data_IF_413916987060
#
_entry.id   IF_413916987060
#
_cell.length_a   1.000
_cell.length_b   1.000
_cell.length_c   1.000
_cell.angle_alpha   90.00
_cell.angle_beta   90.00
_cell.angle_gamma   90.00
#
_symmetry.space_group_name_H-M   'P 1'
#
loop_
_entity.id
_entity.type
_entity.pdbx_description
1 polymer ?
#
# COMPACT_ATOMS: atom_id res chain seq x y z
N UNK A 1 -11.31 28.34 1.90
CA UNK A 1 -12.58 27.82 1.47
C UNK A 1 -12.36 26.36 1.68
N UNK A 2 -11.29 25.60 1.28
CA UNK A 2 -11.73 24.02 1.40
C UNK A 2 -11.64 23.61 2.82
N UNK A 3 -10.44 24.12 2.98
CA UNK A 3 -10.04 23.78 4.96
C UNK A 3 -11.37 23.64 6.31
N UNK A 4 -12.13 24.92 5.78
CA UNK A 4 -13.57 25.26 6.67
C UNK A 4 -14.30 24.09 6.04
N UNK A 5 -14.32 23.57 5.14
CA UNK A 5 -15.49 22.85 4.68
C UNK A 5 -14.91 20.86 5.35
N UNK A 6 -14.03 20.74 5.53
CA UNK A 6 -13.15 19.69 5.51
C UNK A 6 -13.39 19.67 7.14
N UNK A 7 -12.88 20.21 7.52
CA UNK A 7 -12.95 20.62 9.45
C UNK A 7 -14.73 20.49 9.97
N UNK A 8 -15.74 21.22 9.04
CA UNK A 8 -16.84 21.09 9.55
C UNK A 8 -17.62 19.58 9.34
N UNK A 9 -17.37 18.87 8.17
CA UNK A 9 -17.24 17.66 7.79
C UNK A 9 -16.59 16.75 9.15
N UNK A 10 -15.60 16.98 8.89
CA UNK A 10 -14.46 16.10 10.16
C UNK A 10 -15.50 15.92 12.17
N UNK A 11 -15.65 17.20 12.57
CA UNK A 11 -16.25 17.69 13.27
C UNK A 11 -17.50 17.34 13.51
N UNK A 12 -18.76 17.26 12.57
CA UNK A 12 -19.72 17.03 12.44
C UNK A 12 -19.80 15.22 12.78
N UNK A 13 -18.81 14.32 11.80
CA UNK A 13 -18.77 13.36 12.40
C UNK A 13 -18.19 12.35 12.98
N UNK A 14 -17.09 12.87 13.38
CA UNK A 14 -16.32 12.58 15.15
C UNK A 14 -18.17 12.74 15.95
N UNK A 15 -18.52 13.91 15.90
CA UNK A 15 -19.42 14.39 17.26
C UNK A 15 -20.96 13.64 16.96
N UNK A 16 -21.35 12.58 15.82
CA UNK A 16 -22.36 12.22 15.55
C UNK A 16 -22.68 11.14 16.41
N UNK A 17 -24.07 11.01 16.73
CA UNK A 17 -24.45 9.77 17.83
C UNK A 17 -23.88 8.67 17.03
N UNK A 18 -23.90 7.96 15.85
CA UNK A 18 -22.89 6.80 14.85
C UNK A 18 -22.03 7.32 15.18
N UNK A 19 -20.95 7.98 15.40
CA UNK A 19 -19.75 8.30 14.96
C UNK A 19 -18.98 7.50 13.47
N UNK A 20 -19.09 8.60 12.68
CA UNK A 20 -18.82 7.93 11.14
C UNK A 20 -17.23 7.61 11.01
N UNK A 21 -16.91 6.93 10.29
CA UNK A 21 -15.17 7.40 9.63
C UNK A 21 -15.19 7.83 8.73
N UNK A 22 -14.13 8.94 7.90
CA UNK A 22 -14.05 9.91 6.68
C UNK A 22 -12.77 9.13 5.82
N UNK A 23 -13.04 8.82 4.73
CA UNK A 23 -12.12 8.74 3.80
C UNK A 23 -12.29 9.85 2.96
N UNK A 24 -11.57 11.23 2.37
CA UNK A 24 -11.61 11.99 1.07
C UNK A 24 -10.80 11.94 0.01
N UNK A 25 -11.33 11.92 -0.81
CA UNK A 25 -11.06 11.59 -2.03
C UNK A 25 -10.75 13.18 -3.13
N UNK A 26 -9.99 13.72 -3.95
CA UNK A 26 -10.11 14.83 -4.42
C UNK A 26 -9.90 15.98 -3.46
N UNK A 27 -9.10 15.71 -2.23
CA UNK A 27 -9.02 16.93 -1.45
C UNK A 27 -7.86 17.18 -1.01
N UNK A 28 -7.43 17.90 -0.40
CA UNK A 28 -6.10 18.52 0.30
C UNK A 28 -4.90 17.12 1.27
N UNK A 29 -3.85 17.29 0.90
CA UNK A 29 -3.31 16.20 1.38
C UNK A 29 -3.01 16.73 3.21
N UNK A 30 -2.86 15.58 3.68
CA UNK A 30 -4.11 15.63 5.06
C UNK A 30 -2.39 16.36 5.85
N UNK A 31 -2.07 16.79 6.14
CA UNK A 31 -0.65 17.77 7.04
C UNK A 31 -1.33 17.23 8.12
N UNK A 32 -0.97 16.29 8.89
CA UNK A 32 -1.09 15.63 10.63
C UNK A 32 -2.62 16.33 10.50
N UNK A 33 -3.92 15.95 9.97
CA UNK A 33 -5.17 16.48 10.66
C UNK A 33 -5.61 14.95 11.34
N UNK A 34 -5.85 13.66 10.87
CA UNK A 34 -5.86 12.94 11.56
C UNK A 34 -5.63 13.08 13.25
N UNK A 35 -4.09 13.56 13.60
CA UNK A 35 -4.33 13.83 15.10
C UNK A 35 -5.17 15.01 15.97
N UNK A 36 -5.53 15.73 14.79
CA UNK A 36 -7.00 16.45 15.38
C UNK A 36 -8.14 15.67 15.38
N UNK A 37 -8.04 15.55 14.22
CA UNK A 37 -9.77 14.61 13.62
C UNK A 37 -9.53 12.85 13.46
N UNK A 38 -9.21 11.49 14.60
CA UNK A 38 -9.32 10.44 14.69
C UNK A 38 -10.07 9.97 13.78
N UNK A 39 -11.48 10.43 13.38
CA UNK A 39 -12.05 9.56 12.45
C UNK A 39 -11.89 9.99 10.84
N UNK A 40 -10.93 10.67 10.67
CA UNK A 40 -10.17 10.89 8.69
C UNK A 40 -9.30 10.00 9.24
N UNK A 41 -9.27 9.06 8.25
CA UNK A 41 -8.79 7.75 8.60
C UNK A 41 -7.92 7.44 7.21
N UNK A 42 -8.41 8.20 6.30
CA UNK A 42 -7.71 8.07 5.01
C UNK A 42 -7.50 9.19 3.88
N UNK A 43 -6.87 9.45 3.41
CA UNK A 43 -6.92 10.70 2.23
C UNK A 43 -6.67 9.91 1.14
N UNK A 44 -7.01 10.32 -0.37
CA UNK A 44 -6.52 9.84 -1.68
C UNK A 44 -5.05 10.88 -2.01
N UNK A 45 -5.18 12.21 -2.12
CA UNK A 45 -4.56 13.40 -2.51
C UNK A 45 -3.32 13.10 -3.38
N UNK A 46 -3.27 12.06 -4.30
CA UNK A 46 -2.45 11.13 -5.17
C UNK A 46 -2.45 10.24 -6.27
N UNK A 47 -2.19 10.61 -7.45
CA UNK A 47 -2.39 10.01 -8.74
C UNK A 47 -2.16 8.27 -8.15
N UNK A 48 -3.56 7.60 -7.58
CA UNK A 48 -3.67 6.54 -6.83
C UNK A 48 -3.88 4.97 -8.67
N UNK A 49 -4.16 4.20 -7.88
CA UNK A 49 -4.37 3.19 -8.83
C UNK A 49 -5.64 3.21 -9.97
N UNK A 50 -6.32 4.21 -9.47
CA UNK A 50 -7.54 4.25 -10.63
C UNK A 50 -6.80 5.42 -11.84
N UNK A 51 -5.57 5.77 -11.67
CA UNK A 51 -4.72 6.35 -12.81
C UNK A 51 -4.61 5.11 -14.21
N UNK A 52 -4.41 3.98 -13.53
CA UNK A 52 -4.10 3.03 -14.44
C UNK A 52 -4.87 2.90 -15.55
N UNK A 53 -6.47 3.55 -14.90
CA UNK A 53 -7.72 3.18 -16.24
C UNK A 53 -7.57 3.97 -17.31
N UNK A 54 -6.28 5.29 -17.50
CA UNK A 54 -6.16 6.39 -18.61
C UNK A 54 -4.85 6.97 -18.87
N UNK A 55 -3.81 6.21 -18.10
CA UNK A 55 -2.51 7.21 -17.89
C UNK A 55 -1.28 6.16 -17.40
N UNK A 56 -0.28 6.71 -17.79
CA UNK A 56 0.95 5.79 -17.31
C UNK A 56 1.77 6.13 -16.15
N UNK A 57 1.03 7.17 -15.80
CA UNK A 57 1.57 7.93 -14.42
C UNK A 57 1.10 7.16 -13.11
N UNK A 58 1.06 6.02 -13.02
CA UNK A 58 1.18 5.08 -11.92
C UNK A 58 1.84 4.07 -12.04
N UNK A 59 3.29 4.42 -12.78
CA UNK A 59 4.41 3.14 -12.62
C UNK A 59 4.62 2.81 -11.50
N UNK A 60 5.97 1.83 -11.55
CA UNK A 60 6.46 1.49 -10.24
C UNK A 60 7.46 2.51 -9.66
N UNK A 61 7.86 3.26 -10.20
CA UNK A 61 8.65 4.47 -9.91
C UNK A 61 7.90 5.50 -9.26
N UNK A 62 6.78 6.04 -9.51
CA UNK A 62 5.84 6.61 -8.89
C UNK A 62 5.23 6.15 -7.51
N UNK A 63 5.25 4.42 -7.42
CA UNK A 63 4.85 3.76 -6.09
C UNK A 63 5.60 4.14 -5.22
N UNK A 64 6.98 3.50 -5.79
CA UNK A 64 8.62 3.93 -4.81
C UNK A 64 8.79 5.24 -3.91
N UNK A 65 8.43 6.12 -5.03
CA UNK A 65 8.08 7.91 -4.52
C UNK A 65 7.71 7.82 -3.54
N UNK A 66 6.10 7.07 -3.34
CA UNK A 66 4.86 7.83 -2.27
C UNK A 66 5.59 7.73 -1.12
N UNK A 67 5.89 6.86 -0.71
CA UNK A 67 6.58 6.93 0.62
C UNK A 67 7.51 7.71 1.37
N UNK A 68 8.09 8.45 -0.04
CA UNK A 68 9.30 9.54 0.75
C UNK A 68 7.97 10.61 0.41
N UNK A 69 7.35 11.30 -0.28
CA UNK A 69 6.63 12.19 -0.38
C UNK A 69 5.30 12.05 0.07
N UNK A 70 4.17 11.62 -0.37
CA UNK A 70 2.88 12.03 -0.22
C UNK A 70 2.07 10.69 1.30
N UNK A 71 3.18 10.28 1.12
CA UNK A 71 2.67 9.38 2.62
C UNK A 71 3.81 9.76 3.44
N UNK A 72 4.46 11.03 3.74
CA UNK A 72 4.85 11.63 4.22
C UNK A 72 3.92 12.06 5.43
N UNK A 73 2.96 12.95 4.80
CA UNK A 73 1.82 13.79 5.14
C UNK A 73 0.89 12.94 6.01
N UNK A 74 0.73 11.73 5.96
CA UNK A 74 0.18 11.03 6.36
C UNK A 74 -0.38 9.75 5.55
N UNK A 75 -1.42 8.86 6.10
CA UNK A 75 -2.21 7.38 5.16
C UNK A 75 -2.81 8.45 3.91
N UNK A 76 -2.73 7.04 3.26
CA UNK A 76 -2.94 7.02 1.77
C UNK A 76 -3.79 6.21 1.24
N UNK A 77 -5.12 6.25 1.25
CA UNK A 77 -5.81 5.45 0.31
C UNK A 77 -5.13 5.93 -1.41
N UNK A 78 -4.11 4.69 -1.72
CA UNK A 78 -3.65 4.09 -3.08
C UNK A 78 -4.66 3.65 -4.03
N UNK A 79 -5.56 2.80 -3.39
CA UNK A 79 -6.69 1.56 -3.51
C UNK A 79 -5.84 0.15 -4.41
N UNK A 80 -4.78 -0.09 -3.61
CA UNK A 80 -3.74 -1.63 -4.36
C UNK A 80 -4.75 -3.07 -4.50
N UNK A 81 -3.65 -3.91 -4.66
CA UNK A 81 -4.74 -5.39 -5.37
C UNK A 81 -5.08 -5.24 -6.52
N UNK A 82 -4.50 -4.47 -7.74
CA UNK A 82 -4.91 -5.03 -8.96
C UNK A 82 -4.14 -6.51 -9.56
N UNK A 83 -5.28 -7.31 -9.56
CA UNK A 83 -4.65 -8.99 -9.94
C UNK A 83 -4.17 -9.05 -11.49
N UNK A 84 -4.82 -7.94 -12.22
CA UNK A 84 -4.11 -7.99 -13.89
C UNK A 84 -3.04 -7.26 -13.73
N UNK A 85 -1.54 -8.00 -14.40
CA UNK A 85 -0.55 -7.12 -14.13
C UNK A 85 0.13 -7.08 -15.56
N UNK A 86 1.10 -5.61 -15.91
CA UNK A 86 1.55 -5.77 -17.24
C UNK A 86 2.93 -5.40 -16.74
N UNK A 87 4.14 -5.23 -17.68
CA UNK A 87 5.35 -5.00 -18.11
C UNK A 87 5.41 -3.36 -18.97
N UNK A 88 6.03 -2.27 -18.88
CA UNK A 88 6.36 -1.62 -19.70
C UNK A 88 5.84 -2.47 -20.92
N UNK A 89 5.90 -2.89 -21.81
CA UNK A 89 5.90 -3.39 -23.20
C UNK A 89 4.65 -3.90 -23.21
N UNK A 90 3.62 -3.98 -22.03
CA UNK A 90 2.38 -4.75 -22.38
C UNK A 90 1.69 -3.94 -21.62
N UNK A 91 1.78 -2.90 -20.97
CA UNK A 91 0.54 -1.92 -20.39
C UNK A 91 -0.09 -1.06 -21.16
N UNK A 92 -1.32 -1.28 -21.53
CA UNK A 92 -2.17 -0.14 -22.10
C UNK A 92 -3.48 0.18 -21.30
N UNK A 93 -3.50 1.61 -20.95
CA UNK A 93 -4.37 1.95 -20.11
C UNK A 93 -6.22 1.85 -21.18
N UNK A 94 -6.89 1.10 -19.76
CA UNK A 94 -8.01 0.44 -20.70
C UNK A 94 -9.04 1.01 -19.62
N UNK A 95 -10.09 1.68 -19.87
CA UNK A 95 -10.91 2.12 -18.53
C UNK A 95 -11.98 0.84 -18.25
N UNK A 96 -12.49 0.18 -18.97
CA UNK A 96 -13.23 -0.75 -18.06
C UNK A 96 -12.53 -2.29 -17.80
N UNK A 97 -11.35 -2.09 -18.18
CA UNK A 97 -10.50 -3.43 -17.85
C UNK A 97 -8.96 -3.13 -17.75
N UNK A 98 -8.68 -2.27 -16.48
CA UNK A 98 -7.40 -1.35 -15.91
C UNK A 98 -6.65 -2.83 -15.61
N UNK A 99 -5.47 -2.91 -15.73
CA UNK A 99 -4.15 -3.56 -15.28
C UNK A 99 -3.08 -2.60 -14.41
N UNK A 100 -2.35 -2.79 -13.76
CA UNK A 100 -1.68 -2.15 -12.82
C UNK A 100 -0.25 -2.36 -13.92
N UNK A 101 0.79 -1.25 -13.91
CA UNK A 101 2.23 -1.87 -13.89
C UNK A 101 2.98 -2.37 -13.23
N UNK A 102 3.87 -3.63 -13.57
CA UNK A 102 4.76 -3.79 -12.68
C UNK A 102 4.21 -5.32 -12.12
N UNK A 103 4.54 -5.94 -10.91
CA UNK A 103 4.48 -7.43 -10.92
C UNK A 103 2.92 -7.56 -9.81
N UNK A 104 2.79 -8.99 -9.86
CA UNK A 104 1.92 -8.87 -8.78
C UNK A 104 2.36 -8.99 -7.43
N UNK A 105 3.48 -9.20 -7.19
CA UNK A 105 4.03 -8.73 -5.53
C UNK A 105 4.22 -7.63 -5.68
N UNK A 106 4.68 -6.34 -6.53
CA UNK A 106 4.65 -5.18 -6.16
C UNK A 106 3.05 -4.89 -6.14
N UNK A 107 2.37 -4.94 -6.33
CA UNK A 107 0.20 -4.68 -5.61
C UNK A 107 0.57 -5.59 -3.92
N UNK A 108 0.94 -6.51 -4.14
CA UNK A 108 0.79 -7.31 -2.68
C UNK A 108 1.70 -6.34 -1.70
N UNK A 109 2.84 -6.24 -1.82
CA UNK A 109 4.10 -4.98 -1.06
C UNK A 109 2.86 -3.65 -0.73
N UNK A 110 2.18 -3.33 -1.47
CA UNK A 110 2.04 -1.89 -0.91
C UNK A 110 0.82 -2.13 0.32
N UNK A 111 0.20 -3.30 0.48
CA UNK A 111 -0.47 -3.29 1.82
C UNK A 111 0.73 -3.23 2.63
N UNK A 112 2.04 -3.50 3.16
CA UNK A 112 2.98 -3.86 3.98
C UNK A 112 3.77 -2.01 3.85
N UNK A 113 3.98 -1.61 3.00
CA UNK A 113 5.03 -0.25 2.46
C UNK A 113 3.22 0.33 2.73
N UNK A 114 2.68 0.64 2.21
CA UNK A 114 1.69 1.97 1.95
C UNK A 114 0.88 1.99 3.75
N UNK A 115 0.81 3.10 4.59
CA UNK A 115 0.11 3.38 5.58
C UNK A 115 -1.63 3.16 5.21
N UNK A 116 -2.26 2.68 5.65
CA UNK A 116 -3.79 2.80 5.21
C UNK A 116 -4.46 2.39 6.45
N UNK A 117 -5.33 2.74 7.51
CA UNK A 117 -5.96 1.95 8.04
C UNK A 117 -7.52 1.57 7.54
N UNK A 118 -7.46 2.13 6.19
CA UNK A 118 -8.72 1.38 5.49
C UNK A 118 -8.10 0.96 3.97
N UNK A 119 -7.91 -0.41 3.74
CA UNK A 119 -7.07 -0.73 2.45
C UNK A 119 -7.87 -1.02 1.96
N UNK A 120 -8.10 -0.85 0.68
CA UNK A 120 -8.99 -1.55 -0.61
C UNK A 120 -8.84 -3.16 -1.18
N UNK A 121 -9.16 -3.72 -1.48
CA UNK A 121 -8.99 -4.62 -2.48
C UNK A 121 -9.64 -4.37 -4.23
N UNK A 122 -9.30 -3.67 -4.81
CA UNK A 122 -9.29 -2.92 -6.14
C UNK A 122 -9.91 -3.52 -6.91
N UNK A 123 -9.63 -4.94 -6.76
CA UNK A 123 -10.14 -5.90 -8.38
C UNK A 123 -11.50 -6.30 -8.15
N UNK A 124 -11.87 -7.15 -9.49
CA UNK A 124 -13.17 -8.23 -9.07
C UNK A 124 -13.04 -9.18 -8.43
N UNK A 125 -14.13 -9.30 -8.03
CA UNK A 125 -14.09 -10.84 -6.70
C UNK A 125 -13.62 -11.77 -7.47
N UNK A 126 -14.12 -12.28 -8.83
CA UNK A 126 -13.64 -13.31 -9.37
C UNK A 126 -12.28 -13.41 -9.51
N UNK A 127 -11.15 -12.07 -9.85
CA UNK A 127 -9.71 -12.29 -9.84
C UNK A 127 -9.12 -12.71 -8.96
N UNK A 128 -9.37 -12.05 -7.82
CA UNK A 128 -9.07 -12.42 -6.39
C UNK A 128 -9.24 -14.43 -6.13
N UNK A 129 -10.35 -14.58 -6.52
CA UNK A 129 -10.71 -16.17 -6.01
C UNK A 129 -10.03 -17.26 -6.76
N UNK A 130 -9.16 -16.99 -8.19
CA UNK A 130 -8.55 -17.67 -8.91
C UNK A 130 -6.92 -17.83 -8.27
N UNK A 131 -6.88 -16.99 -7.35
CA UNK A 131 -5.38 -16.40 -6.65
C UNK A 131 -5.39 -16.57 -4.98
N UNK A 132 -5.92 -18.34 -4.29
CA UNK A 132 -6.01 -18.53 -3.49
C UNK A 132 -4.55 -17.75 -2.34
N UNK A 133 -3.19 -18.62 -3.13
CA UNK A 133 -2.11 -17.76 -1.80
C UNK A 133 -2.21 -16.22 -1.80
N UNK A 134 -2.64 -15.52 -3.22
CA UNK A 134 -2.56 -14.37 -2.60
C UNK A 134 -4.04 -13.79 -1.81
N UNK A 135 -4.86 -14.29 -1.41
CA UNK A 135 -6.07 -13.89 -0.92
C UNK A 135 -5.55 -14.71 0.49
N UNK A 136 -4.73 -15.81 1.03
CA UNK A 136 -4.08 -16.21 2.50
C UNK A 136 -3.50 -15.35 2.77
N UNK A 137 -2.11 -14.29 1.80
CA UNK A 137 -1.31 -13.13 2.40
C UNK A 137 -2.40 -11.94 2.53
N UNK A 138 -3.43 -11.76 1.95
CA UNK A 138 -3.88 -10.56 1.77
C UNK A 138 -5.27 -10.72 3.12
N UNK A 139 -5.63 -11.84 3.47
CA UNK A 139 -6.35 -12.50 4.92
C UNK A 139 -5.81 -12.53 5.93
N UNK A 140 -4.58 -12.01 6.01
CA UNK A 140 -3.06 -11.99 7.27
C UNK A 140 -2.83 -10.84 7.20
N UNK A 141 -2.47 -9.92 6.25
CA UNK A 141 -2.12 -8.70 6.61
C UNK A 141 -2.80 -7.63 6.86
N UNK A 142 -2.18 -6.84 8.47
CA UNK A 142 -3.10 -6.26 9.07
C UNK A 142 -3.06 -4.59 8.33
N UNK A 143 -4.03 -3.48 9.05
CA UNK A 143 -4.07 -2.48 8.23
C UNK A 143 -3.52 -1.04 9.18
N UNK A 144 -3.02 -1.90 10.28
CA UNK A 144 -2.63 -1.27 11.58
C UNK A 144 -1.18 -1.55 11.83
N UNK A 145 -0.46 -0.75 12.23
CA UNK A 145 1.06 -1.12 12.78
C UNK A 145 1.70 -0.41 14.57
N UNK A 146 2.26 -1.40 14.68
CA UNK A 146 2.71 -0.78 16.26
C UNK A 146 4.45 -0.20 16.34
N UNK A 147 4.73 -0.59 15.62
CA UNK A 147 6.32 -0.46 15.29
C UNK A 147 6.67 -0.28 13.22
N UNK A 148 7.98 0.47 13.16
CA UNK A 148 7.66 0.56 11.53
C UNK A 148 9.49 0.85 11.47
N UNK A 149 10.00 -0.47 10.78
CA UNK A 149 11.56 0.02 10.48
C UNK A 149 11.75 0.20 8.70
N UNK A 150 12.56 0.67 8.63
CA UNK A 150 12.94 1.19 7.06
C UNK A 150 14.72 0.63 7.30
N UNK A 151 14.33 -0.97 6.53
CA UNK A 151 15.20 -1.75 6.41
C UNK A 151 16.53 -1.23 5.30
N UNK A 152 15.95 -0.90 4.39
CA UNK A 152 16.42 -0.51 3.16
C UNK A 152 15.72 0.81 2.29
N UNK A 153 16.48 2.05 1.40
CA UNK A 153 15.44 2.73 0.97
C UNK A 153 15.97 3.60 0.09
N UNK A 154 15.66 3.84 -1.26
CA UNK A 154 16.02 4.80 -1.75
C UNK A 154 15.19 5.59 -2.78
N UNK A 155 14.49 7.20 -2.39
CA UNK A 155 13.74 7.82 -3.06
C UNK A 155 13.56 7.76 -4.69
N UNK A 156 12.29 7.19 -5.30
CA UNK A 156 12.07 6.42 -6.32
C UNK A 156 12.63 5.82 -7.05
N UNK A 157 13.72 4.59 -6.50
CA UNK A 157 14.37 3.51 -6.96
C UNK A 157 13.67 2.67 -6.05
N UNK A 158 13.71 2.18 -4.65
CA UNK A 158 13.64 1.20 -3.89
C UNK A 158 13.08 1.60 -2.29
N UNK A 159 12.13 0.53 -2.18
CA UNK A 159 11.86 0.95 -0.33
C UNK A 159 11.89 -0.65 0.04
N UNK A 160 12.47 -1.04 1.29
CA UNK A 160 12.23 -2.34 2.43
C UNK A 160 11.62 -1.78 3.74
N UNK A 161 11.10 -2.13 3.79
CA UNK A 161 10.33 -1.99 5.27
C UNK A 161 9.74 -2.86 6.10
N UNK A 162 10.10 -2.96 7.26
CA UNK A 162 9.17 -4.20 8.22
C UNK A 162 8.25 -3.49 9.21
N UNK A 163 7.68 -4.07 9.45
CA UNK A 163 6.34 -3.07 10.07
C UNK A 163 5.50 -4.51 11.06
N UNK A 164 5.45 -3.70 12.29
CA UNK A 164 5.09 -5.41 13.44
C UNK A 164 3.30 -5.14 14.12
N UNK A 165 2.41 -5.85 13.96
CA UNK A 165 1.22 -5.82 14.67
C UNK A 165 1.15 -6.98 15.40
N UNK A 166 1.07 -6.49 16.71
CA UNK A 166 1.50 -7.50 17.82
C UNK A 166 2.41 -8.30 17.90
N UNK A 167 2.78 -9.50 17.62
CA UNK A 167 4.05 -10.15 17.89
C UNK A 167 4.84 -10.44 16.53
N UNK A 168 3.78 -9.97 15.55
CA UNK A 168 3.69 -10.89 14.32
C UNK A 168 4.87 -9.54 13.33
N UNK A 169 5.48 -9.99 12.34
CA UNK A 169 6.61 -8.92 11.41
C UNK A 169 6.12 -8.90 9.94
N UNK A 170 5.84 -8.11 9.30
CA UNK A 170 5.28 -8.05 8.16
C UNK A 170 6.35 -7.19 7.17
N UNK A 171 7.29 -7.81 6.08
CA UNK A 171 7.86 -7.65 4.94
C UNK A 171 7.33 -6.68 4.15
N UNK A 172 7.29 -5.44 3.64
CA UNK A 172 7.35 -5.05 2.09
C UNK A 172 8.29 -4.30 1.33
N UNK A 173 8.70 -4.83 0.23
CA UNK A 173 9.65 -5.01 -0.66
C UNK A 173 8.92 -3.80 -2.15
N UNK A 174 9.28 -3.07 -2.49
CA UNK A 174 8.87 -2.46 -4.08
C UNK A 174 10.21 -1.88 -4.21
N UNK A 175 10.37 -2.14 -5.86
CA UNK A 175 11.58 -1.71 -6.73
C UNK A 175 10.81 -0.78 -7.68
N UNK A 176 11.30 0.05 -8.45
CA UNK A 176 11.17 0.32 -9.68
C UNK A 176 11.07 -0.08 -10.98
N UNK A 177 11.75 0.20 -12.12
CA UNK A 177 11.84 -0.79 -13.21
C UNK A 177 13.39 -1.70 -13.11
N UNK A 178 14.13 -1.24 -12.58
CA UNK A 178 15.05 -1.34 -12.45
C UNK A 178 15.16 -3.29 -11.58
N UNK A 179 15.59 -4.04 -12.06
CA UNK A 179 15.61 -5.61 -11.28
C UNK A 179 16.41 -4.93 -10.25
N UNK A 180 16.68 -5.80 -8.72
CA UNK A 180 17.61 -5.52 -7.67
C UNK A 180 17.62 -6.87 -7.04
N UNK A 181 18.60 -7.27 -6.76
CA UNK A 181 19.44 -8.28 -5.91
C UNK A 181 19.71 -7.92 -4.93
N UNK A 182 19.05 -7.30 -3.69
CA UNK A 182 19.24 -7.28 -2.69
C UNK A 182 18.92 -8.27 -1.44
N UNK A 183 19.85 -9.29 -0.85
CA UNK A 183 20.67 -9.91 -0.19
C UNK A 183 19.24 -9.28 1.35
N UNK A 184 18.39 -9.98 1.55
CA UNK A 184 18.11 -9.28 2.42
C UNK A 184 18.71 -9.61 4.02
N UNK A 185 18.84 -8.44 4.84
CA UNK A 185 20.15 -8.87 6.34
C UNK A 185 19.00 -9.10 6.61
N UNK A 186 19.26 -10.36 7.61
CA UNK A 186 18.57 -10.79 8.47
C UNK A 186 18.71 -10.13 9.64
N UNK A 187 19.93 -9.76 10.19
CA UNK A 187 20.65 -9.39 11.72
C UNK A 187 20.05 -8.04 11.36
N UNK A 188 19.33 -6.97 10.64
CA UNK A 188 18.30 -6.27 10.75
C UNK A 188 17.54 -5.72 11.61
N UNK A 189 16.62 -7.98 11.13
CA UNK A 189 15.71 -7.80 11.76
C UNK A 189 15.64 -8.45 12.92
N UNK A 190 14.44 -7.89 13.89
CA UNK A 190 14.40 -8.66 15.49
C UNK A 190 13.72 -10.04 15.22
N UNK A 191 15.05 -10.53 15.15
CA UNK A 191 15.27 -12.03 15.70
C UNK A 191 14.30 -13.34 14.89
N UNK A 192 13.31 -12.95 14.60
CA UNK A 192 12.49 -13.88 14.00
C UNK A 192 11.40 -13.52 12.64
N UNK A 193 11.42 -13.03 12.11
CA UNK A 193 10.66 -13.02 10.02
C UNK A 193 11.33 -14.52 9.55
N UNK A 194 10.69 -15.35 8.92
CA UNK A 194 10.55 -16.70 7.96
C UNK A 194 9.04 -16.47 7.25
N UNK A 195 9.39 -16.19 5.95
CA UNK A 195 8.18 -17.24 5.12
C UNK A 195 8.34 -16.52 3.87
N UNK A 196 8.08 -17.10 2.84
CA UNK A 196 8.31 -16.84 1.51
C UNK A 196 7.49 -16.69 0.38
N UNK A 197 7.02 -15.83 -0.20
CA UNK A 197 5.81 -15.85 -1.72
C UNK A 197 6.70 -14.77 -2.92
N UNK A 198 7.26 -16.02 -3.50
CA UNK A 198 7.94 -15.30 -4.48
C UNK A 198 8.37 -17.07 -6.29
N UNK A 199 7.60 -17.11 -7.04
CA UNK A 199 7.61 -17.70 -8.31
C UNK A 199 8.98 -17.15 -8.73
N UNK A 200 9.98 -18.85 -9.62
CA UNK A 200 11.01 -18.51 -9.94
C UNK A 200 11.02 -17.42 -11.30
N UNK A 201 10.49 -16.97 -11.27
CA UNK A 201 10.55 -15.55 -12.47
C UNK A 201 10.22 -14.10 -12.09
N UNK A 202 9.82 -13.72 -10.78
CA UNK A 202 9.68 -12.13 -10.27
C UNK A 202 10.58 -11.62 -9.22
N UNK A 203 11.48 -10.34 -9.81
CA UNK A 203 12.49 -9.47 -9.59
C UNK A 203 12.39 -9.22 -7.98
N UNK A 204 10.80 -9.63 -7.61
CA UNK A 204 10.50 -8.88 -6.09
C UNK A 204 9.73 -10.26 -5.17
N UNK A 205 11.00 -10.78 -4.28
CA UNK A 205 10.80 -11.57 -3.20
C UNK A 205 9.67 -11.17 -2.16
N UNK A 206 8.59 -11.65 -2.08
CA UNK A 206 8.01 -11.50 -0.66
C UNK A 206 7.72 -11.91 0.38
N UNK A 207 8.17 -11.43 1.49
CA UNK A 207 8.11 -12.25 2.49
C UNK A 207 7.35 -11.79 3.57
N UNK A 208 6.72 -13.04 4.49
CA UNK A 208 5.30 -13.05 5.12
C UNK A 208 5.57 -14.35 6.10
N UNK A 209 5.50 -14.00 7.66
CA UNK A 209 5.39 -15.11 8.42
C UNK A 209 4.01 -15.23 9.30
N UNK A 210 3.43 -16.30 9.50
CA UNK A 210 2.90 -16.42 10.76
C UNK A 210 3.65 -16.96 11.90
N UNK A 211 3.80 -16.10 13.23
CA UNK A 211 4.33 -16.84 14.08
C UNK A 211 3.32 -17.32 15.14
N UNK A 212 3.39 -18.80 14.50
CA UNK A 212 2.42 -20.24 15.38
C UNK A 212 3.05 -19.33 16.81
N UNK A 213 2.79 -19.72 17.75
CA UNK A 213 3.04 -19.75 18.96
C UNK A 213 3.56 -21.13 19.52
#
# INVERSE_FOLDING_TARGET
MISSFLRSINSRSGESRESMLVDFHGAQKPATMMRTWPNLINTEGVRGMEWSKWSWESEPKHNVTLPFTRMFLGPMDYTPGAMRNATKSTFAPIARQPMAMGTRCHQLAMYVVYDAPLQMLSDSPSNYLREPETMEFLGAVPTTWDDTRVLDARIAEYVLVARQNGRDWYVGAMTDWDPRDEPFDETKNPSSARGRMGGENSPIEFWWRKLDS
#
